data_IF_109642778993
#
_entry.id   IF_109642778993
#
_cell.length_a   1.000
_cell.length_b   1.000
_cell.length_c   1.000
_cell.angle_alpha   90.00
_cell.angle_beta   90.00
_cell.angle_gamma   90.00
#
_symmetry.space_group_name_H-M   'P 1'
#
loop_
_entity.id
_entity.type
_entity.pdbx_description
1 polymer ?
#
# COMPACT_ATOMS: atom_id res chain seq x y z
N UNK A 1 11.35 -13.90 4.06
CA UNK A 1 11.28 -14.82 3.27
C UNK A 1 10.29 -16.07 3.72
N UNK A 2 10.23 -16.15 5.20
CA UNK A 2 9.78 -17.14 5.89
C UNK A 2 8.14 -17.26 5.58
N UNK A 3 7.07 -16.37 4.62
CA UNK A 3 6.22 -16.63 4.04
C UNK A 3 6.14 -17.45 2.85
N UNK A 4 7.57 -17.04 1.82
CA UNK A 4 7.61 -17.53 0.78
C UNK A 4 7.99 -18.90 0.97
N UNK A 5 8.76 -19.63 1.87
CA UNK A 5 9.00 -20.68 2.48
C UNK A 5 7.65 -21.47 3.05
N UNK A 6 6.88 -20.63 3.85
CA UNK A 6 5.50 -21.32 3.93
C UNK A 6 4.80 -21.45 2.83
N UNK A 7 4.74 -21.14 1.99
CA UNK A 7 4.26 -21.06 0.67
C UNK A 7 4.66 -22.63 0.28
N UNK A 8 5.99 -22.55 -0.24
CA UNK A 8 6.74 -24.06 -0.60
C UNK A 8 6.54 -24.99 -0.08
N UNK A 9 6.23 -24.71 1.38
CA UNK A 9 6.03 -26.10 2.43
C UNK A 9 4.80 -26.41 1.84
N UNK A 10 3.80 -26.04 1.78
CA UNK A 10 2.24 -26.13 1.27
C UNK A 10 2.15 -27.05 -0.35
N UNK A 11 3.30 -26.75 -0.96
CA UNK A 11 3.57 -26.65 -2.63
C UNK A 11 2.08 -26.02 -3.24
N UNK A 12 2.51 -24.69 -2.85
CA UNK A 12 1.69 -23.06 -3.44
C UNK A 12 3.29 -22.97 -4.00
N UNK A 13 2.66 -21.72 -5.14
CA UNK A 13 3.93 -20.74 -5.66
C UNK A 13 3.60 -19.78 -4.57
N UNK A 14 5.22 -19.26 -4.56
CA UNK A 14 5.37 -18.43 -3.02
C UNK A 14 5.09 -16.63 -3.75
N UNK A 15 4.10 -16.66 -4.55
CA UNK A 15 3.95 -15.41 -4.95
C UNK A 15 2.92 -14.16 -3.64
N UNK A 16 3.43 -13.21 -3.80
CA UNK A 16 3.14 -12.38 -2.63
C UNK A 16 2.82 -11.17 -2.87
N UNK A 17 1.74 -10.61 -2.34
CA UNK A 17 1.02 -9.12 -2.14
C UNK A 17 1.47 -8.87 -0.71
N UNK A 18 1.89 -7.85 -0.63
CA UNK A 18 2.02 -7.14 0.55
C UNK A 18 1.17 -5.81 0.66
N UNK A 19 0.42 -5.69 1.49
CA UNK A 19 -0.42 -4.56 2.01
C UNK A 19 0.13 -3.41 2.26
N UNK A 20 0.31 -1.92 2.27
CA UNK A 20 1.60 -1.25 2.59
C UNK A 20 0.64 -0.46 3.83
N UNK A 21 -0.74 -0.83 4.12
CA UNK A 21 -1.97 -0.11 5.12
C UNK A 21 -1.70 -0.99 6.43
N UNK A 22 -2.55 -0.96 7.22
CA UNK A 22 -3.33 -1.30 8.23
C UNK A 22 -2.03 -1.78 9.31
N UNK A 23 -1.53 -2.71 9.09
CA UNK A 23 -0.77 -3.18 10.58
C UNK A 23 0.93 -3.04 10.31
N UNK A 24 1.01 -3.12 8.92
CA UNK A 24 2.01 -2.54 8.08
C UNK A 24 2.47 -1.11 8.32
N UNK A 25 1.54 0.00 8.36
CA UNK A 25 1.41 1.25 8.48
C UNK A 25 1.61 1.68 9.50
N UNK A 26 1.41 0.92 10.84
CA UNK A 26 1.03 1.63 12.01
C UNK A 26 -0.01 1.87 12.42
N UNK A 27 -1.34 1.98 11.20
CA UNK A 27 -2.59 2.84 11.05
C UNK A 27 -2.07 3.92 11.22
N UNK A 28 -1.06 4.45 10.40
CA UNK A 28 -0.59 5.50 10.26
C UNK A 28 -0.45 6.00 8.50
N UNK A 29 -1.49 6.21 7.67
CA UNK A 29 -1.49 6.77 6.29
C UNK A 29 -0.12 6.95 5.50
N UNK A 30 0.37 8.39 6.61
CA UNK A 30 1.82 8.31 5.79
C UNK A 30 2.80 7.85 6.25
N UNK A 31 2.81 6.72 6.67
CA UNK A 31 3.92 5.39 6.35
C UNK A 31 3.78 4.55 5.44
N UNK A 32 2.49 4.73 4.55
CA UNK A 32 2.27 3.52 3.79
C UNK A 32 3.09 3.79 2.41
N UNK A 33 3.50 5.24 1.87
CA UNK A 33 4.45 5.51 1.24
C UNK A 33 6.00 4.75 1.44
N UNK A 34 6.21 4.85 2.86
CA UNK A 34 7.81 3.96 3.71
C UNK A 34 7.60 2.61 3.40
N UNK A 35 6.24 1.86 3.42
CA UNK A 35 6.63 0.30 3.18
C UNK A 35 6.29 -0.19 1.96
N UNK A 36 6.21 0.76 1.18
CA UNK A 36 5.56 0.92 -0.15
C UNK A 36 7.18 1.27 -1.15
N UNK A 37 8.00 1.88 -0.91
CA UNK A 37 9.04 1.50 -0.77
C UNK A 37 10.23 0.43 -0.94
N UNK A 38 10.23 0.55 0.80
CA UNK A 38 11.01 -0.42 0.88
C UNK A 38 10.90 -2.27 0.49
N UNK A 39 9.16 -2.16 0.49
CA UNK A 39 8.60 -3.42 -0.67
C UNK A 39 9.17 -2.78 -2.16
N UNK A 40 9.14 -1.90 -2.38
CA UNK A 40 10.29 -1.58 -4.09
C UNK A 40 11.41 -2.10 -4.24
N UNK A 41 12.10 -1.80 -3.13
CA UNK A 41 13.69 -1.72 -2.95
C UNK A 41 14.26 -3.45 -3.00
N UNK A 42 12.99 -4.04 -2.39
CA UNK A 42 13.25 -5.72 -2.57
C UNK A 42 12.95 -6.11 -4.04
N UNK A 43 12.21 -5.72 -4.35
CA UNK A 43 11.82 -6.18 -6.06
C UNK A 43 12.71 -5.78 -6.89
N UNK A 44 13.63 -4.22 -6.67
CA UNK A 44 14.34 -3.78 -7.83
C UNK A 44 15.32 -4.59 -7.25
N UNK A 45 16.07 -5.25 -5.88
CA UNK A 45 17.33 -6.35 -5.57
C UNK A 45 16.92 -7.73 -5.57
N UNK A 46 15.94 -7.90 -6.82
CA UNK A 46 16.07 -9.21 -7.10
C UNK A 46 14.78 -10.01 -6.41
N UNK A 47 13.97 -10.10 -5.69
CA UNK A 47 12.96 -10.19 -5.03
C UNK A 47 11.78 -10.54 -5.88
N UNK A 48 11.83 -11.32 -7.26
CA UNK A 48 10.89 -11.75 -7.83
C UNK A 48 9.32 -12.40 -7.33
N UNK A 49 9.25 -12.98 -6.24
CA UNK A 49 8.34 -13.17 -5.46
C UNK A 49 7.28 -12.47 -5.07
N UNK A 50 7.72 -11.14 -4.65
CA UNK A 50 6.75 -9.55 -4.65
C UNK A 50 6.23 -9.38 -5.69
N UNK A 51 5.23 -9.65 -5.79
CA UNK A 51 3.90 -9.89 -7.64
C UNK A 51 2.88 -8.29 -7.66
N UNK A 52 3.33 -8.03 -6.20
CA UNK A 52 1.94 -7.05 -6.36
C UNK A 52 2.22 -6.27 -4.60
N UNK A 53 1.25 -4.97 -4.67
CA UNK A 53 0.96 -4.05 -3.31
C UNK A 53 -0.26 -3.79 -3.51
N UNK A 54 -0.52 -3.38 -2.59
CA UNK A 54 -1.92 -3.35 -1.53
C UNK A 54 -1.94 -1.76 -0.80
N UNK A 55 -2.71 -0.55 -1.45
CA UNK A 55 -2.33 0.74 -0.91
C UNK A 55 -4.41 1.28 -0.63
N UNK A 56 -4.23 1.99 0.27
CA UNK A 56 -5.43 2.82 0.89
C UNK A 56 -4.99 4.51 0.15
N UNK A 57 -5.89 4.42 -0.35
CA UNK A 57 -5.42 6.01 -1.52
C UNK A 57 -6.87 5.95 -1.75
N UNK A 58 -6.97 7.89 -1.75
CA UNK A 58 -8.58 8.33 -1.58
C UNK A 58 -8.02 9.75 -2.04
N UNK A 59 -9.31 10.56 -3.19
CA UNK A 59 -9.04 12.09 -3.73
C UNK A 59 -8.15 12.54 -2.36
N UNK A 60 -8.45 12.63 -1.28
CA UNK A 60 -7.71 14.07 -0.19
C UNK A 60 -7.58 12.76 1.20
N UNK A 61 -6.50 13.07 1.58
CA UNK A 61 -5.49 11.88 2.51
C UNK A 61 -6.52 12.39 4.30
N UNK A 62 -6.33 11.31 4.47
CA UNK A 62 -6.64 10.74 5.99
C UNK A 62 -7.81 9.89 5.61
N UNK A 63 -8.80 10.67 6.97
CA UNK A 63 -10.44 10.16 7.17
C UNK A 63 -10.95 10.98 7.79
N UNK A 64 -12.23 10.81 7.74
CA UNK A 64 -13.31 11.39 8.35
C UNK A 64 -14.78 10.38 8.75
N UNK A 65 -15.51 11.32 10.12
CA UNK A 65 -16.39 10.07 10.31
C UNK A 65 -18.01 10.06 9.63
N UNK A 66 -18.35 8.97 9.27
CA UNK A 66 -19.68 8.78 8.56
C UNK A 66 -20.83 10.42 8.94
N UNK A 67 -21.09 10.29 9.98
CA UNK A 67 -21.44 11.92 10.26
C UNK A 67 -22.80 12.05 9.86
N UNK A 68 -23.44 13.10 9.26
CA UNK A 68 -24.50 13.68 8.12
C UNK A 68 -23.88 13.42 6.91
N UNK A 69 -24.57 13.01 6.01
CA UNK A 69 -24.23 13.24 4.54
C UNK A 69 -23.78 14.38 3.95
N UNK A 70 -24.53 15.41 4.45
CA UNK A 70 -24.68 16.62 4.32
C UNK A 70 -23.14 17.56 4.80
N UNK A 71 -22.58 17.25 5.33
CA UNK A 71 -21.50 17.45 6.54
C UNK A 71 -20.02 16.92 5.63
N UNK A 72 -19.92 15.58 4.74
CA UNK A 72 -19.00 14.92 4.75
C UNK A 72 -17.95 15.40 3.89
N UNK A 73 -17.11 15.70 3.82
CA UNK A 73 -15.93 16.20 2.76
C UNK A 73 -15.73 15.00 1.89
N UNK A 74 -15.96 15.79 0.44
CA UNK A 74 -16.04 14.94 -0.68
C UNK A 74 -14.26 14.50 -0.68
N UNK A 75 -14.68 12.94 -1.08
CA UNK A 75 -12.93 12.34 -1.84
C UNK A 75 -12.14 11.99 -0.22
N UNK A 76 -12.45 12.24 0.75
CA UNK A 76 -12.19 11.84 2.27
C UNK A 76 -12.91 10.37 2.79
N UNK A 77 -11.94 9.55 3.33
CA UNK A 77 -12.45 8.13 3.32
C UNK A 77 -13.04 7.97 4.74
N UNK A 78 -14.14 7.31 4.43
CA UNK A 78 -15.46 7.41 5.91
C UNK A 78 -14.96 6.25 6.88
N UNK A 79 -13.75 5.58 6.60
CA UNK A 79 -13.10 4.60 7.29
C UNK A 79 -11.67 4.68 7.90
N UNK A 80 -10.81 3.85 7.39
CA UNK A 80 -9.16 3.67 7.47
C UNK A 80 -8.68 4.98 6.55
N UNK A 81 -8.07 6.04 7.27
CA UNK A 81 -7.25 6.93 6.63
C UNK A 81 -6.31 6.46 5.15
N UNK A 82 -6.71 7.29 4.47
CA UNK A 82 -6.53 6.93 2.82
C UNK A 82 -4.97 7.61 2.92
N UNK A 83 -3.85 7.71 1.28
CA UNK A 83 -3.22 8.39 1.33
C UNK A 83 -3.81 9.23 0.32
N UNK A 84 -3.19 10.67 0.45
CA UNK A 84 -4.27 11.46 -0.53
C UNK A 84 -3.64 11.21 -2.30
N UNK A 85 -4.31 11.53 -3.11
CA UNK A 85 -4.32 11.75 -4.58
C UNK A 85 -2.44 11.87 -5.05
N UNK A 86 -1.96 13.40 -5.13
CA UNK A 86 -0.82 13.96 -5.01
C UNK A 86 0.36 13.02 -4.57
N UNK A 87 0.45 12.15 -3.43
CA UNK A 87 1.18 10.99 -3.26
C UNK A 87 1.32 10.36 -3.55
N UNK A 88 0.02 9.60 -4.31
CA UNK A 88 -0.22 8.35 -5.09
C UNK A 88 -0.36 8.50 -6.31
N UNK A 89 0.13 9.24 -6.97
CA UNK A 89 0.88 9.83 -7.95
C UNK A 89 2.09 9.62 -7.87
N UNK A 90 2.63 10.87 -7.41
CA UNK A 90 4.28 10.76 -6.78
C UNK A 90 4.85 9.50 -6.77
N UNK A 91 4.10 7.79 -5.72
CA UNK A 91 4.52 7.21 -5.43
C UNK A 91 4.47 5.62 -6.09
N UNK A 92 3.86 5.58 -7.29
CA UNK A 92 3.50 5.12 -8.68
C UNK A 92 4.52 5.48 -9.75
N UNK A 93 4.33 6.72 -9.74
CA UNK A 93 5.40 7.26 -11.09
C UNK A 93 6.78 6.78 -10.65
N UNK A 94 7.17 7.08 -9.30
CA UNK A 94 8.62 6.24 -9.19
C UNK A 94 8.60 5.20 -9.00
N UNK A 95 7.67 4.21 -8.40
CA UNK A 95 7.83 2.80 -8.79
C UNK A 95 7.99 2.17 -10.61
N UNK A 96 6.92 3.25 -11.20
CA UNK A 96 7.32 3.09 -12.96
C UNK A 96 8.44 3.32 -13.21
N UNK A 97 9.28 4.83 -12.68
CA UNK A 97 10.46 4.63 -13.27
C UNK A 97 11.49 3.98 -12.75
N UNK A 98 11.72 3.28 -11.97
CA UNK A 98 12.80 2.34 -10.97
C UNK A 98 12.36 0.82 -11.49
N UNK A 99 10.91 0.15 -11.99
CA UNK A 99 10.79 -1.16 -12.57
C UNK A 99 10.84 -1.46 -14.20
N UNK A 100 11.03 -0.31 -14.94
CA UNK A 100 11.22 -0.03 -16.23
C UNK A 100 12.66 -0.49 -16.97
#
# INVERSE_FOLDING_TARGET
>A
NEAQELLKKNNLEPNIVVDCSHGNSNKDHNRQPIVFKDILDQRVNGNDKIIGIMLESNINPGSQSLGNIEDLEYGVSITDKCVGWEKTEEIILEANNLLD
#
